data_IF_914883724427
#
_entry.id   IF_914883724427
#
_cell.length_a   1.000
_cell.length_b   1.000
_cell.length_c   1.000
_cell.angle_alpha   90.00
_cell.angle_beta   90.00
_cell.angle_gamma   90.00
#
_symmetry.space_group_name_H-M   'P 1'
#
loop_
_entity.id
_entity.type
_entity.pdbx_description
1 polymer ?
#
# COMPACT_ATOMS: atom_id res chain seq x y z
N UNK A 1 -11.09 25.19 12.58
CA UNK A 1 -10.05 24.73 11.88
C UNK A 1 -9.32 23.64 12.44
N UNK A 2 -8.98 22.64 12.65
CA UNK A 2 -8.32 21.95 13.55
C UNK A 2 -6.58 22.18 13.21
N UNK A 3 -6.07 22.48 14.27
CA UNK A 3 -4.30 22.79 14.09
C UNK A 3 -3.89 21.46 14.61
N UNK A 4 -2.61 21.12 13.74
CA UNK A 4 -2.25 20.16 14.08
C UNK A 4 -0.49 20.41 14.03
N UNK A 5 0.09 19.58 14.79
CA UNK A 5 1.95 19.62 15.20
C UNK A 5 2.42 18.67 13.97
N UNK A 6 3.65 19.71 13.97
CA UNK A 6 4.28 18.49 12.66
C UNK A 6 4.33 17.12 12.83
N UNK A 7 4.16 16.56 14.24
CA UNK A 7 4.65 14.91 14.45
C UNK A 7 3.08 14.77 13.75
N UNK A 8 2.17 15.69 13.83
CA UNK A 8 0.98 14.82 13.60
C UNK A 8 0.06 15.02 11.80
N UNK A 9 1.70 15.74 11.18
CA UNK A 9 1.04 15.41 10.11
C UNK A 9 2.20 15.13 8.87
N UNK A 10 1.81 14.12 7.50
CA UNK A 10 3.06 13.38 6.85
C UNK A 10 2.19 13.74 5.53
N UNK A 11 3.37 13.68 4.69
CA UNK A 11 3.29 13.74 3.42
C UNK A 11 3.43 12.76 2.84
N UNK A 12 2.34 12.15 1.91
CA UNK A 12 2.47 10.51 1.15
C UNK A 12 2.30 10.27 0.16
N UNK A 13 3.63 10.46 -0.53
CA UNK A 13 2.87 10.26 -2.05
C UNK A 13 2.61 8.73 -2.74
N UNK A 14 1.87 8.96 -3.59
CA UNK A 14 1.83 7.56 -4.58
C UNK A 14 2.42 7.79 -5.72
N UNK A 15 3.42 6.52 -6.46
CA UNK A 15 3.85 6.28 -7.78
C UNK A 15 3.57 4.76 -7.76
N UNK A 16 3.58 5.09 -9.14
CA UNK A 16 3.68 3.53 -10.22
C UNK A 16 3.19 4.17 -11.07
N UNK A 17 2.58 3.13 -12.40
CA UNK A 17 2.64 2.89 -13.72
C UNK A 17 0.87 3.53 -13.48
N UNK A 18 1.04 4.31 -15.50
CA UNK A 18 -0.32 4.72 -15.56
C UNK A 18 -1.15 3.58 -15.96
N UNK A 19 -2.61 3.82 -14.90
CA UNK A 19 -3.52 3.20 -14.95
C UNK A 19 -3.53 2.04 -14.00
N UNK A 20 -2.25 2.00 -13.03
CA UNK A 20 -2.28 1.09 -12.04
C UNK A 20 -3.05 1.19 -10.40
N UNK A 21 -4.15 2.46 -10.67
CA UNK A 21 -4.85 2.15 -9.45
C UNK A 21 -4.69 3.57 -8.72
N UNK A 22 -3.50 4.10 -8.77
CA UNK A 22 -3.28 5.59 -7.98
C UNK A 22 -4.65 6.66 -7.41
N UNK A 23 -5.19 6.90 -8.37
CA UNK A 23 -6.11 8.34 -8.22
C UNK A 23 -7.63 7.16 -8.10
N UNK A 24 -7.85 5.91 -8.28
CA UNK A 24 -8.95 5.07 -7.19
C UNK A 24 -8.28 5.20 -6.07
N UNK A 25 -7.21 4.58 -5.92
CA UNK A 25 -6.89 4.73 -3.68
C UNK A 25 -7.17 5.67 -3.51
N UNK A 26 -6.83 6.71 -3.64
CA UNK A 26 -6.47 8.75 -3.48
C UNK A 26 -8.20 8.26 -2.90
N UNK A 27 -9.38 8.39 -3.92
CA UNK A 27 -10.44 8.39 -3.89
C UNK A 27 -11.05 7.16 -2.58
N UNK A 28 -10.62 6.32 -2.60
CA UNK A 28 -10.93 5.14 -1.63
C UNK A 28 -10.41 5.85 -0.37
N UNK A 29 -9.58 6.58 -0.31
CA UNK A 29 -8.76 6.37 0.93
C UNK A 29 -9.50 8.21 1.70
N UNK A 30 -9.89 8.86 0.59
CA UNK A 30 -10.78 10.29 1.20
C UNK A 30 -12.37 9.84 1.42
N UNK A 31 -12.66 8.80 0.44
CA UNK A 31 -14.17 8.31 1.07
C UNK A 31 -14.22 7.89 2.62
N UNK A 32 -13.25 6.50 3.07
CA UNK A 32 -13.12 6.32 3.88
C UNK A 32 -12.75 7.43 5.06
N UNK A 33 -12.14 8.33 4.60
CA UNK A 33 -11.92 8.92 6.08
C UNK A 33 -13.03 10.69 5.73
N UNK A 34 -14.56 9.91 4.89
CA UNK A 34 -15.24 10.81 5.46
C UNK A 34 -15.08 12.52 4.84
N UNK A 35 -14.16 12.25 3.49
CA UNK A 35 -13.26 13.62 3.65
C UNK A 35 -14.49 13.91 2.51
N UNK A 36 -14.83 12.91 1.46
CA UNK A 36 -15.92 13.31 0.52
C UNK A 36 -17.81 12.28 0.87
N UNK A 37 -18.59 12.30 0.32
CA UNK A 37 -19.55 11.76 0.85
C UNK A 37 -20.20 10.63 -0.43
N UNK A 38 -19.13 10.28 -1.51
CA UNK A 38 -19.08 9.08 -2.55
C UNK A 38 -18.04 9.15 -2.80
N UNK A 39 -17.10 7.65 -3.77
CA UNK A 39 -16.58 7.74 -4.08
C UNK A 39 -16.50 7.99 -5.94
N UNK A 40 -15.46 8.88 -6.25
CA UNK A 40 -15.82 9.22 -7.87
C UNK A 40 -14.48 8.06 -8.21
N UNK A 41 -15.18 8.19 -9.42
CA UNK A 41 -14.93 7.11 -10.80
C UNK A 41 -13.62 8.24 -11.89
N UNK A 42 -12.75 7.29 -12.10
CA UNK A 42 -11.84 8.19 -13.35
C UNK A 42 -12.30 8.33 -14.46
N UNK A 43 -13.28 7.13 -14.81
CA UNK A 43 -13.56 7.03 -16.22
C UNK A 43 -15.02 7.98 -15.99
N UNK A 44 -15.47 8.54 -15.17
CA UNK A 44 -16.64 9.37 -14.65
C UNK A 44 -16.04 10.45 -14.88
N UNK A 45 -15.50 10.73 -14.64
CA UNK A 45 -14.11 12.35 -14.28
C UNK A 45 -14.81 12.63 -13.19
N UNK A 46 -15.16 12.25 -12.27
CA UNK A 46 -15.69 12.72 -11.00
C UNK A 46 -14.58 12.89 -9.79
N UNK A 47 -13.51 12.25 -10.13
CA UNK A 47 -12.69 12.68 -9.11
C UNK A 47 -12.05 13.44 -7.94
N UNK A 48 -11.72 13.39 -7.33
CA UNK A 48 -11.15 14.44 -5.93
C UNK A 48 -9.84 14.98 -6.35
N UNK A 49 -8.99 14.18 -6.67
CA UNK A 49 -7.54 14.76 -7.03
C UNK A 49 -7.85 15.30 -8.93
N UNK A 50 -8.18 14.34 -9.58
CA UNK A 50 -8.56 14.99 -11.31
C UNK A 50 -9.03 16.45 -11.54
N UNK A 51 -9.02 17.64 -10.97
CA UNK A 51 -9.84 18.59 -11.25
C UNK A 51 -9.91 19.48 -12.29
N UNK A 52 -9.07 19.27 -12.97
CA UNK A 52 -8.42 19.35 -14.63
C UNK A 52 -9.66 19.30 -15.33
N UNK A 53 -9.89 19.72 -16.53
CA UNK A 53 -11.26 19.23 -17.66
C UNK A 53 -10.26 18.60 -18.41
N UNK A 54 -8.68 18.88 -18.73
CA UNK A 54 -7.88 17.98 -19.91
C UNK A 54 -7.98 16.39 -18.74
N UNK A 55 -7.49 16.32 -17.42
CA UNK A 55 -7.68 15.07 -16.56
C UNK A 55 -8.63 14.32 -16.77
N UNK A 56 -9.76 15.19 -16.35
CA UNK A 56 -11.39 14.69 -16.43
C UNK A 56 -12.02 14.28 -17.92
N UNK A 57 -11.50 14.43 -18.75
CA UNK A 57 -11.43 14.22 -20.52
C UNK A 57 -10.55 13.50 -20.79
N UNK A 58 -9.61 13.12 -20.61
CA UNK A 58 -8.49 12.06 -20.86
C UNK A 58 -8.43 10.76 -19.77
N UNK A 59 -9.25 11.11 -18.80
CA UNK A 59 -8.92 9.98 -17.82
C UNK A 59 -7.71 9.25 -16.89
N UNK A 60 -6.98 10.48 -16.50
CA UNK A 60 -5.58 10.60 -16.39
C UNK A 60 -4.77 11.46 -15.54
N UNK A 61 -4.70 11.73 -14.36
CA UNK A 61 -3.08 12.90 -13.64
C UNK A 61 -2.56 13.02 -14.80
N UNK A 62 -2.52 14.58 -15.02
CA UNK A 62 -1.47 15.36 -15.80
C UNK A 62 -0.72 16.13 -14.46
N UNK A 63 -1.18 16.59 -13.27
CA UNK A 63 -0.60 17.64 -12.61
C UNK A 63 -0.91 16.38 -11.24
N UNK A 64 0.58 16.97 -10.27
CA UNK A 64 0.45 16.32 -8.63
C UNK A 64 -0.67 17.11 -8.04
N UNK A 65 -1.82 16.15 -7.55
CA UNK A 65 -3.09 17.01 -6.49
C UNK A 65 -2.78 16.58 -5.31
N UNK A 66 -2.67 17.12 -4.47
CA UNK A 66 -2.62 17.20 -3.09
C UNK A 66 -3.76 16.85 -1.94
N UNK A 67 -4.43 15.89 -2.07
CA UNK A 67 -5.78 15.38 -0.87
C UNK A 67 -5.29 15.31 0.43
N UNK A 68 -5.77 16.17 1.61
CA UNK A 68 -5.52 16.05 2.70
C UNK A 68 -6.72 15.19 3.28
N UNK A 69 -5.97 14.10 3.96
CA UNK A 69 -7.09 13.02 5.16
C UNK A 69 -6.74 13.08 6.09
N UNK A 70 -7.77 12.80 7.16
CA UNK A 70 -7.42 13.00 8.42
C UNK A 70 -8.13 11.51 9.13
N UNK A 71 -7.03 10.85 9.75
CA UNK A 71 -6.72 9.79 9.95
C UNK A 71 -6.85 9.70 11.79
N UNK A 72 -7.48 9.22 12.98
CA UNK A 72 -7.31 9.05 13.90
C UNK A 72 -6.70 10.68 14.19
N UNK A 73 -6.02 10.87 14.69
CA UNK A 73 -5.29 12.32 15.32
C UNK A 73 -4.49 12.36 13.97
N UNK A 74 -3.88 12.15 13.11
CA UNK A 74 -2.94 12.58 12.22
C UNK A 74 -3.69 13.06 10.57
N UNK A 75 -3.29 13.92 10.32
CA UNK A 75 -3.32 14.35 8.78
C UNK A 75 -2.70 14.00 8.30
N UNK A 76 -3.06 13.39 6.83
CA UNK A 76 -2.08 12.90 5.91
C UNK A 76 -2.03 13.26 4.63
N UNK A 77 -1.48 14.05 4.26
CA UNK A 77 -1.57 14.73 2.85
C UNK A 77 -1.33 13.82 1.93
N UNK A 78 -2.29 13.54 0.81
CA UNK A 78 -1.81 12.43 -0.04
C UNK A 78 -1.15 13.12 -1.32
N UNK A 79 -0.34 13.23 -1.90
CA UNK A 79 -0.10 13.23 -3.11
C UNK A 79 -0.05 12.58 -4.19
N UNK A 80 -1.03 12.61 -4.84
CA UNK A 80 -1.53 11.62 -6.32
C UNK A 80 -0.76 12.29 -6.97
N UNK A 81 -0.04 11.41 -7.73
CA UNK A 81 0.63 11.79 -8.56
C UNK A 81 0.86 11.64 -10.57
N UNK A 82 0.89 11.69 -11.47
CA UNK A 82 0.66 11.13 -12.78
C UNK A 82 1.40 9.96 -12.68
N UNK A 83 1.31 8.88 -13.96
CA UNK A 83 1.75 7.62 -13.89
C UNK A 83 2.42 7.76 -15.02
N UNK A 84 2.42 8.22 -15.83
CA UNK A 84 2.97 8.92 -17.47
C UNK A 84 4.01 9.75 -17.68
N UNK A 85 4.93 8.49 -18.25
CA UNK A 85 5.97 9.64 -18.16
C UNK A 85 6.55 11.05 -18.99
N UNK A 86 5.67 11.12 -19.43
CA UNK A 86 5.39 13.04 -19.92
C UNK A 86 5.55 13.75 -18.97
N UNK A 87 5.18 12.97 -17.52
CA UNK A 87 4.44 14.02 -16.09
C UNK A 87 5.89 13.94 -15.05
N UNK A 88 6.93 13.45 -15.73
CA UNK A 88 7.36 12.85 -14.54
C UNK A 88 8.21 13.99 -13.65
N UNK A 89 7.82 14.93 -14.01
CA UNK A 89 9.01 16.14 -13.03
C UNK A 89 7.66 16.62 -12.23
N UNK A 90 6.39 16.45 -12.44
CA UNK A 90 5.44 16.23 -11.28
C UNK A 90 5.85 15.44 -10.60
N UNK A 91 6.20 14.20 -10.84
CA UNK A 91 6.43 13.31 -9.85
C UNK A 91 7.27 13.45 -8.77
N UNK A 92 8.56 14.25 -9.78
CA UNK A 92 9.86 14.11 -8.94
C UNK A 92 9.19 15.25 -7.65
N UNK A 93 9.07 16.58 -8.16
CA UNK A 93 8.05 17.35 -7.43
C UNK A 93 7.52 17.18 -6.04
N UNK A 94 6.74 16.04 -6.46
CA UNK A 94 5.97 15.64 -5.30
C UNK A 94 7.14 14.81 -4.77
N UNK A 95 7.90 13.70 -4.83
CA UNK A 95 8.77 12.99 -4.00
C UNK A 95 9.26 13.71 -3.30
N UNK A 96 9.95 14.70 -3.57
CA UNK A 96 10.57 15.92 -3.24
C UNK A 96 10.44 16.26 -1.66
N UNK A 97 8.80 16.43 -1.44
CA UNK A 97 7.93 16.81 -0.50
C UNK A 97 7.22 15.58 0.35
N UNK A 98 7.83 14.62 0.24
CA UNK A 98 7.05 13.52 0.46
C UNK A 98 7.62 12.75 1.76
N UNK A 99 7.20 12.41 3.24
CA UNK A 99 8.23 12.03 4.16
C UNK A 99 7.75 10.52 3.81
N UNK A 100 7.26 9.88 2.80
CA UNK A 100 6.87 8.62 2.44
C UNK A 100 6.37 8.27 1.51
N UNK A 101 6.48 7.22 0.96
CA UNK A 101 5.75 6.63 -1.00
C UNK A 101 5.27 5.65 -0.50
N UNK A 102 3.72 5.21 -1.30
CA UNK A 102 3.07 3.96 -1.78
C UNK A 102 3.26 3.76 -3.42
N UNK A 103 4.11 2.62 -3.18
CA UNK A 103 4.25 2.28 -4.96
C UNK A 103 2.47 1.37 -5.17
N UNK A 104 2.44 1.93 -5.96
CA UNK A 104 0.98 1.33 -6.55
C UNK A 104 1.32 0.23 -7.67
N UNK A 105 0.95 -0.95 -7.62
CA UNK A 105 1.47 -2.39 -8.53
C UNK A 105 -0.03 -2.66 -8.79
N UNK A 106 -0.85 -2.84 -10.25
CA UNK A 106 -1.84 -3.83 -10.49
C UNK A 106 -1.68 -4.89 -10.02
N UNK A 107 -2.45 -5.91 -9.65
CA UNK A 107 -2.23 -7.21 -9.57
C UNK A 107 -2.45 -7.95 -10.87
N UNK A 108 -2.92 -7.73 -11.92
CA UNK A 108 -3.12 -7.83 -13.28
C UNK A 108 -2.12 -7.61 -14.16
N UNK A 109 -1.60 -6.40 -13.87
CA UNK A 109 -0.53 -5.83 -15.16
C UNK A 109 1.05 -6.57 -14.41
N UNK A 110 1.39 -6.62 -13.00
CA UNK A 110 2.76 -7.03 -12.32
C UNK A 110 2.87 -5.62 -12.52
N UNK A 111 4.44 -6.01 -12.63
CA UNK A 111 5.53 -5.14 -12.35
C UNK A 111 5.73 -4.60 -14.18
N UNK A 112 5.18 -3.52 -13.58
CA UNK A 112 5.57 -2.34 -15.02
C UNK A 112 7.02 -2.02 -14.67
N UNK A 113 7.21 -0.88 -16.32
CA UNK A 113 8.31 0.49 -16.02
C UNK A 113 8.46 1.63 -14.91
N UNK A 114 6.80 1.83 -14.65
CA UNK A 114 6.61 2.90 -13.93
C UNK A 114 6.72 1.98 -12.38
N UNK A 115 6.93 1.16 -12.39
CA UNK A 115 6.84 0.91 -10.96
C UNK A 115 8.35 0.63 -10.40
N UNK A 116 9.33 0.23 -11.89
CA UNK A 116 10.72 0.28 -11.42
C UNK A 116 11.42 1.56 -11.20
N UNK A 117 10.99 2.53 -12.00
CA UNK A 117 11.23 4.02 -11.53
C UNK A 117 10.59 4.86 -10.42
N UNK A 118 9.47 3.97 -9.92
CA UNK A 118 8.72 4.59 -8.53
C UNK A 118 10.12 4.29 -7.41
N UNK A 119 10.28 2.77 -7.58
CA UNK A 119 11.27 2.44 -6.91
C UNK A 119 12.53 3.07 -6.91
N UNK A 120 13.40 3.40 -7.84
CA UNK A 120 14.62 4.11 -8.05
C UNK A 120 14.59 5.46 -7.64
N UNK A 121 13.52 6.29 -7.79
CA UNK A 121 13.05 7.32 -7.23
C UNK A 121 13.05 7.21 -5.86
N UNK A 122 12.21 6.54 -5.10
CA UNK A 122 12.21 6.13 -3.39
C UNK A 122 13.49 5.60 -3.10
N UNK A 123 14.74 5.00 -3.80
CA UNK A 123 15.66 4.77 -3.47
C UNK A 123 16.95 5.77 -3.86
N UNK A 124 16.88 6.71 -4.74
CA UNK A 124 17.53 8.61 -4.68
C UNK A 124 17.14 9.03 -3.50
N UNK A 125 15.90 9.32 -2.99
CA UNK A 125 15.32 10.58 -2.37
C UNK A 125 15.52 9.41 -1.01
N UNK A 126 15.59 8.33 -0.58
CA UNK A 126 15.51 7.79 0.65
C UNK A 126 14.16 7.76 1.32
N UNK A 127 13.40 7.55 0.51
CA UNK A 127 12.17 7.23 1.32
C UNK A 127 11.73 6.17 0.98
N UNK A 128 11.03 6.03 2.61
CA UNK A 128 10.50 4.77 3.03
C UNK A 128 8.86 4.60 2.03
N UNK A 129 8.67 3.34 1.84
CA UNK A 129 8.03 2.60 1.47
C UNK A 129 7.28 1.67 1.00
N UNK A 130 5.80 1.43 0.51
CA UNK A 130 5.29 0.39 0.68
C UNK A 130 4.82 0.25 -0.39
N UNK A 131 4.35 -1.04 -0.83
CA UNK A 131 4.12 -1.70 -1.96
C UNK A 131 2.60 -1.42 -2.03
N UNK A 132 1.45 -1.10 -2.13
CA UNK A 132 -0.01 -1.46 -2.41
C UNK A 132 -0.43 -2.24 -4.12
N UNK A 133 -1.28 -3.78 -3.73
CA UNK A 133 -1.43 -4.38 -5.01
C UNK A 133 -3.11 -3.86 -5.14
N UNK A 134 -3.41 -3.41 -6.39
CA UNK A 134 -4.82 -3.15 -6.74
C UNK A 134 -5.14 -4.11 -7.70
N UNK A 135 -6.54 -3.89 -7.94
CA UNK A 135 -7.23 -4.83 -9.06
C UNK A 135 -7.09 -6.05 -8.86
N UNK A 136 -7.45 -6.18 -7.32
CA UNK A 136 -7.84 -8.34 -6.39
C UNK A 136 -8.80 -8.56 -7.09
N UNK A 137 -9.63 -7.77 -7.51
CA UNK A 137 -11.12 -8.60 -7.80
C UNK A 137 -10.92 -8.82 -9.05
N UNK A 138 -10.14 -8.57 -10.47
CA UNK A 138 -9.81 -9.23 -11.56
C UNK A 138 -9.52 -11.01 -11.54
N UNK A 139 -10.37 -11.52 -12.48
CA UNK A 139 -9.66 -12.87 -12.73
C UNK A 139 -8.39 -13.15 -12.98
N UNK A 140 -7.25 -12.49 -13.35
CA UNK A 140 -6.74 -12.56 -14.18
C UNK A 140 -5.52 -12.11 -13.11
N UNK A 141 -5.55 -11.36 -12.12
CA UNK A 141 -4.69 -10.95 -10.83
C UNK A 141 -4.55 -12.04 -10.03
N UNK A 142 -2.77 -11.88 -10.00
CA UNK A 142 -2.40 -12.86 -9.23
C UNK A 142 -1.26 -12.29 -7.79
N UNK A 143 -1.41 -11.87 -6.82
CA UNK A 143 -0.63 -11.29 -5.61
C UNK A 143 0.32 -12.05 -5.83
N UNK A 144 0.30 -13.24 -5.59
CA UNK A 144 1.48 -14.35 -5.61
C UNK A 144 2.32 -13.47 -6.82
N UNK A 145 2.16 -13.82 -7.86
CA UNK A 145 3.26 -13.41 -9.44
C UNK A 145 3.96 -12.38 -8.92
N UNK A 146 2.90 -10.95 -8.11
CA UNK A 146 3.58 -9.96 -7.95
C UNK A 146 4.74 -10.38 -6.54
N UNK A 147 4.63 -10.83 -5.80
CA UNK A 147 5.48 -10.94 -4.63
C UNK A 147 6.56 -11.48 -5.58
N UNK A 148 6.65 -12.37 -5.98
CA UNK A 148 7.53 -13.03 -6.41
C UNK A 148 8.43 -12.32 -7.21
N UNK A 149 7.75 -11.79 -8.36
CA UNK A 149 8.44 -10.36 -9.44
C UNK A 149 9.35 -9.37 -8.38
N UNK A 150 8.61 -8.71 -7.24
CA UNK A 150 8.92 -8.10 -6.37
C UNK A 150 10.51 -8.65 -5.53
N UNK A 151 10.24 -9.77 -4.83
CA UNK A 151 11.62 -10.64 -4.46
C UNK A 151 12.30 -10.51 -5.20
N UNK A 152 12.22 -11.01 -6.45
CA UNK A 152 13.49 -11.56 -8.21
C UNK A 152 14.09 -9.98 -7.86
N UNK A 153 13.30 -9.04 -8.23
CA UNK A 153 14.11 -8.16 -8.59
C UNK A 153 14.48 -6.97 -7.33
N UNK A 154 13.94 -7.37 -5.87
CA UNK A 154 14.51 -6.01 -4.94
C UNK A 154 14.69 -7.51 -3.38
N UNK A 155 15.01 -8.25 -3.97
CA UNK A 155 15.22 -9.32 -3.25
C UNK A 155 14.24 -10.00 -1.93
N UNK A 156 14.79 -10.65 -0.77
CA UNK A 156 14.02 -10.99 0.21
C UNK A 156 13.29 -10.56 1.42
N UNK A 157 13.77 -8.46 1.06
CA UNK A 157 13.51 -7.22 1.98
C UNK A 157 11.92 -7.11 1.95
N UNK A 158 10.99 -7.99 0.78
CA UNK A 158 9.82 -7.61 0.20
C UNK A 158 8.90 -8.70 1.30
N UNK A 159 8.26 -8.10 2.28
CA UNK A 159 7.56 -8.62 3.39
C UNK A 159 6.28 -8.81 3.65
N UNK A 160 5.22 -9.26 2.45
CA UNK A 160 4.20 -9.64 2.27
C UNK A 160 3.29 -9.40 4.27
N UNK A 161 2.67 -7.93 4.30
CA UNK A 161 1.60 -8.13 5.49
C UNK A 161 0.22 -8.53 5.48
N UNK A 162 -0.36 -8.65 4.26
CA UNK A 162 -1.54 -9.29 3.89
C UNK A 162 -1.51 -9.91 2.95
N UNK A 163 -2.37 -11.37 2.96
CA UNK A 163 -2.71 -12.63 1.59
C UNK A 163 -4.24 -12.27 1.61
N UNK A 164 -4.34 -12.02 -0.13
CA UNK A 164 -5.79 -12.20 -0.48
C UNK A 164 -6.41 -13.60 0.28
N UNK A 165 -7.64 -13.38 0.26
CA UNK A 165 -8.55 -14.68 0.26
C UNK A 165 -9.50 -14.51 -1.19
N UNK A 166 -9.37 -15.44 -1.93
CA UNK A 166 -9.95 -15.24 -3.04
C UNK A 166 -10.93 -17.39 -2.83
N UNK A 167 -12.29 -16.69 -3.50
CA UNK A 167 -12.91 -18.25 -3.23
C UNK A 167 -13.77 -17.84 -4.66
N UNK A 168 -13.88 -18.79 -5.76
CA UNK A 168 -14.90 -19.00 -6.43
C UNK A 168 -14.22 -17.63 -7.60
N UNK A 169 -12.84 -18.02 -7.35
CA UNK A 169 -12.16 -16.40 -8.40
C UNK A 169 -12.80 -14.75 -7.85
N UNK A 170 -13.25 -14.93 -6.86
CA UNK A 170 -13.56 -13.55 -6.43
C UNK A 170 -12.73 -13.41 -5.23
N UNK A 171 -12.57 -11.94 -4.63
CA UNK A 171 -11.43 -11.30 -3.47
C UNK A 171 -12.24 -11.50 -2.32
N UNK A 172 -13.15 -12.46 -1.41
CA UNK A 172 -13.44 -11.82 -0.52
C UNK A 172 -12.84 -11.37 0.98
N UNK A 173 -11.67 -11.61 1.19
CA UNK A 173 -11.21 -11.06 2.17
C UNK A 173 -9.32 -10.67 2.06
N UNK A 174 -9.23 -10.60 3.37
CA UNK A 174 -7.45 -11.20 3.63
C UNK A 174 -6.92 -12.03 4.89
N UNK A 175 -5.87 -12.32 4.42
CA UNK A 175 -5.10 -12.69 6.19
C UNK A 175 -4.02 -11.78 6.52
N UNK A 176 -4.55 -11.39 7.60
CA UNK A 176 -3.33 -10.36 8.22
C UNK A 176 -1.90 -11.45 8.63
N UNK A 177 -1.00 -11.14 8.29
CA UNK A 177 0.35 -12.13 8.31
C UNK A 177 0.41 -11.91 10.23
N UNK A 178 0.45 -10.39 10.48
CA UNK A 178 0.86 -10.17 11.75
C UNK A 178 -0.09 -10.57 12.85
N UNK A 179 -1.27 -10.67 12.83
CA UNK A 179 -2.20 -11.21 13.44
C UNK A 179 -2.49 -12.61 13.71
N UNK A 180 -1.71 -13.06 12.35
CA UNK A 180 -2.59 -14.06 11.58
C UNK A 180 -3.95 -14.61 11.82
N UNK A 181 -4.84 -14.03 11.39
CA UNK A 181 -6.25 -13.99 11.37
C UNK A 181 -6.78 -13.55 10.22
N UNK A 182 -7.74 -13.70 9.77
CA UNK A 182 -8.60 -13.88 8.65
C UNK A 182 -9.52 -12.44 8.96
N UNK A 183 -9.88 -11.53 7.64
CA UNK A 183 -10.58 -11.26 8.03
C UNK A 183 -11.48 -10.76 6.01
N UNK A 184 -12.96 -11.18 6.61
CA UNK A 184 -13.91 -11.14 5.36
C UNK A 184 -14.74 -10.31 5.39
N UNK A 185 -15.40 -10.07 4.03
CA UNK A 185 -15.88 -9.17 3.68
C UNK A 185 -17.64 -10.18 3.82
N UNK A 186 -18.82 -9.20 4.27
CA UNK A 186 -20.04 -9.98 4.18
C UNK A 186 -20.78 -9.34 3.10
N UNK A 187 -22.03 -9.47 2.71
CA UNK A 187 -23.06 -9.18 1.35
C UNK A 187 -22.85 -7.90 1.79
N UNK A 188 -23.60 -7.11 3.37
CA UNK A 188 -23.83 -5.93 3.30
C UNK A 188 -22.71 -5.24 3.83
N UNK A 189 -21.56 -5.59 3.01
CA UNK A 189 -19.95 -4.55 3.61
C UNK A 189 -19.42 -4.28 4.53
N UNK A 190 -20.31 -5.11 5.93
CA UNK A 190 -19.41 -5.91 7.37
C UNK A 190 -18.14 -6.88 7.01
N UNK A 191 -17.27 -6.08 7.71
CA UNK A 191 -15.97 -6.70 8.44
C UNK A 191 -16.24 -8.48 9.12
N UNK A 192 -16.20 -9.42 8.96
CA UNK A 192 -15.76 -10.49 9.85
C UNK A 192 -14.46 -11.14 10.15
N UNK A 193 -14.47 -10.97 11.07
CA UNK A 193 -13.13 -11.34 11.71
C UNK A 193 -12.90 -13.63 11.47
N UNK A 194 -12.38 -14.22 10.92
CA UNK A 194 -12.43 -15.44 10.80
C UNK A 194 -11.30 -16.36 10.90
N UNK A 195 -11.16 -17.47 11.00
CA UNK A 195 -9.96 -18.11 11.03
C UNK A 195 -9.51 -18.27 9.50
N UNK A 196 -8.23 -18.94 9.35
CA UNK A 196 -7.34 -18.48 8.52
C UNK A 196 -7.57 -19.88 7.31
N UNK A 197 -7.79 -19.80 6.11
CA UNK A 197 -8.14 -20.78 5.54
C UNK A 197 -7.05 -21.91 5.32
N UNK A 198 -7.37 -23.25 5.28
CA UNK A 198 -6.30 -23.95 5.53
C UNK A 198 -5.41 -23.96 4.01
N UNK A 199 -5.65 -23.34 2.89
CA UNK A 199 -4.56 -23.22 1.49
C UNK A 199 -4.15 -21.75 1.37
N UNK A 200 -4.02 -21.19 2.71
CA UNK A 200 -3.46 -20.21 2.93
C UNK A 200 -2.72 -20.41 3.99
N UNK A 201 -2.70 -21.09 4.86
CA UNK A 201 -1.66 -21.66 6.01
C UNK A 201 -0.43 -21.77 5.89
N UNK A 202 0.42 -22.20 4.66
CA UNK A 202 1.41 -22.34 4.23
C UNK A 202 2.14 -21.20 3.56
N UNK A 203 1.32 -20.92 3.07
CA UNK A 203 1.56 -19.08 2.20
C UNK A 203 1.87 -18.25 3.61
N UNK A 204 1.01 -18.50 4.77
CA UNK A 204 1.32 -17.65 5.83
C UNK A 204 2.61 -17.60 6.32
N UNK A 205 3.11 -19.04 6.77
CA UNK A 205 3.73 -19.30 7.10
C UNK A 205 5.12 -18.83 6.88
N UNK A 206 4.90 -19.00 5.06
CA UNK A 206 6.55 -18.02 4.59
C UNK A 206 6.65 -17.07 4.45
N UNK A 207 5.40 -16.22 4.45
CA UNK A 207 4.99 -14.96 4.68
C UNK A 207 5.50 -14.12 6.20
N UNK A 208 4.96 -14.81 6.84
CA UNK A 208 5.58 -14.45 8.54
C UNK A 208 7.10 -15.11 8.72
N UNK A 209 7.71 -15.67 7.99
CA UNK A 209 9.03 -15.86 8.14
C UNK A 209 9.74 -14.36 7.46
N UNK A 210 9.85 -14.31 6.32
CA UNK A 210 9.89 -13.23 5.66
C UNK A 210 9.44 -11.85 6.34
N UNK A 211 9.03 -12.04 7.54
CA UNK A 211 8.40 -10.39 7.70
C UNK A 211 9.35 -10.72 9.39
N UNK A 212 9.80 -11.97 10.18
CA UNK A 212 10.24 -12.33 11.20
C UNK A 212 11.89 -11.79 10.51
N UNK A 213 12.65 -12.47 9.23
CA UNK A 213 13.56 -11.89 9.16
C UNK A 213 13.87 -10.55 8.82
N UNK A 214 12.52 -9.90 8.08
CA UNK A 214 12.69 -8.48 8.26
C UNK A 214 13.12 -7.42 9.45
N UNK A 215 12.49 -8.03 10.74
CA UNK A 215 12.22 -7.71 11.51
C UNK A 215 13.80 -7.61 12.78
N UNK A 216 14.56 -9.28 11.83
CA UNK A 216 15.60 -9.69 12.74
C UNK A 216 16.84 -8.55 12.27
N UNK A 217 16.96 -7.91 10.69
CA UNK A 217 18.14 -7.04 10.50
C UNK A 217 17.40 -5.74 11.14
N UNK A 218 16.49 -5.55 12.19
CA UNK A 218 16.46 -3.78 12.50
C UNK A 218 17.12 -3.84 13.62
N UNK A 219 17.56 -4.56 13.83
CA UNK A 219 18.87 -4.46 15.47
C UNK A 219 20.07 -5.63 15.46
N UNK A 220 21.27 -5.90 16.14
CA UNK A 220 21.94 -6.75 16.59
C UNK A 220 20.87 -7.41 17.80
N UNK A 221 20.56 -7.00 18.22
CA UNK A 221 19.73 -7.43 19.82
C UNK A 221 17.99 -8.63 19.05
N UNK A 222 17.77 -7.82 17.64
CA UNK A 222 16.54 -9.00 16.94
C UNK A 222 16.87 -9.78 16.60
N UNK A 223 18.17 -9.96 15.80
CA UNK A 223 19.18 -10.68 15.46
C UNK A 223 19.84 -11.66 15.69
N UNK A 224 19.91 -11.52 17.03
CA UNK A 224 20.40 -12.89 17.85
C UNK A 224 19.42 -13.46 18.34
N UNK A 225 18.31 -12.78 18.99
CA UNK A 225 16.95 -13.53 19.52
C UNK A 225 16.28 -14.20 17.97
N UNK A 226 16.49 -13.52 16.96
CA UNK A 226 16.13 -14.54 15.74
C UNK A 226 16.85 -15.73 15.59
N UNK A 227 18.04 -15.67 15.54
CA UNK A 227 18.94 -17.16 15.47
C UNK A 227 18.39 -17.67 17.54
N UNK A 228 18.31 -17.54 18.02
CA UNK A 228 17.79 -18.03 19.44
C UNK A 228 16.36 -19.18 18.97
N UNK A 229 16.02 -18.66 18.20
CA UNK A 229 14.78 -19.12 17.68
C UNK A 229 13.15 -18.45 18.53
N UNK A 230 13.50 -17.20 19.48
CA UNK A 230 12.67 -16.56 20.25
C UNK A 230 11.67 -15.99 19.45
N UNK A 231 10.43 -16.19 19.70
CA UNK A 231 9.39 -15.33 18.90
C UNK A 231 8.78 -13.55 19.28
N UNK A 232 9.15 -12.80 18.37
CA UNK A 232 8.47 -11.58 18.70
C UNK A 232 7.13 -11.24 18.79
N UNK A 233 6.86 -10.27 19.69
CA UNK A 233 5.85 -9.64 20.06
C UNK A 233 5.13 -8.96 18.96
N UNK A 234 3.88 -8.98 18.72
CA UNK A 234 3.38 -7.86 17.84
C UNK A 234 3.50 -6.18 17.97
N UNK A 235 3.59 -5.97 19.62
CA UNK A 235 4.04 -4.61 19.65
C UNK A 235 5.75 -4.56 19.21
N UNK A 236 6.72 -5.26 19.78
CA UNK A 236 7.99 -5.72 19.42
C UNK A 236 8.19 -5.33 17.60
N UNK A 237 7.23 -6.40 16.64
CA UNK A 237 7.25 -6.16 15.92
C UNK A 237 7.00 -5.14 14.85
N UNK A 238 5.98 -4.58 15.61
CA UNK A 238 5.39 -3.00 15.08
C UNK A 238 6.14 -1.87 15.59
N UNK A 239 7.10 -1.64 16.21
CA UNK A 239 8.39 -1.10 16.98
C UNK A 239 9.21 -0.92 15.92
N UNK A 240 9.83 -2.02 16.12
CA UNK A 240 11.00 -2.40 14.74
C UNK A 240 10.51 -1.72 13.10
N UNK A 241 9.45 -2.31 12.64
CA UNK A 241 9.01 -1.90 11.62
C UNK A 241 8.72 -0.01 11.22
N UNK A 242 8.84 0.48 12.92
CA UNK A 242 8.16 1.97 12.91
C UNK A 242 9.35 2.50 12.39
N UNK A 243 10.43 2.08 13.29
CA UNK A 243 12.08 2.64 13.54
C UNK A 243 12.64 2.44 12.10
N UNK A 244 12.73 1.30 11.00
CA UNK A 244 12.59 1.46 9.87
C UNK A 244 12.00 2.67 8.98
N UNK A 245 10.83 2.40 9.12
CA UNK A 245 10.12 3.34 8.58
C UNK A 245 10.42 4.85 8.51
N UNK A 246 10.79 5.15 9.97
CA UNK A 246 10.54 6.57 10.57
C UNK A 246 12.44 6.94 10.22
N UNK A 247 13.42 6.18 10.23
CA UNK A 247 14.86 6.72 10.26
C UNK A 247 15.48 7.05 8.97
N UNK A 248 14.93 6.50 7.22
CA UNK A 248 15.22 6.41 6.96
C UNK A 248 16.66 6.14 6.38
N UNK A 249 16.73 5.39 7.35
CA UNK A 249 18.40 4.00 7.11
C UNK A 249 18.27 3.52 5.85
N UNK A 250 18.86 3.47 5.42
CA UNK A 250 19.63 2.42 4.57
C UNK A 250 18.98 0.93 4.17
N UNK A 251 17.85 0.50 4.95
CA UNK A 251 17.64 -0.74 5.66
C UNK A 251 16.33 -0.58 4.55
N UNK A 252 16.53 -0.95 3.25
CA UNK A 252 15.38 -1.57 2.34
C UNK A 252 14.11 -2.34 3.25
N UNK A 253 13.60 -2.31 4.01
CA UNK A 253 12.79 -2.68 4.37
C UNK A 253 10.92 -2.39 3.51
N UNK A 254 10.79 -3.04 2.14
CA UNK A 254 9.66 -2.68 1.73
C UNK A 254 8.48 -3.60 1.60
N UNK A 255 7.30 -3.12 2.47
CA UNK A 255 6.05 -3.29 3.35
C UNK A 255 5.25 -3.89 1.78
N UNK A 256 5.09 -4.88 1.66
CA UNK A 256 3.68 -4.86 0.49
C UNK A 256 2.72 -5.24 1.78
N UNK A 257 1.79 -4.31 1.46
CA UNK A 257 0.31 -4.16 2.23
C UNK A 257 -0.73 -4.10 1.24
N UNK A 258 -1.40 -5.41 1.11
CA UNK A 258 -2.64 -5.42 0.24
C UNK A 258 -3.93 -5.38 1.39
N UNK A 259 -4.31 -4.11 1.22
CA UNK A 259 -5.59 -3.59 1.88
C UNK A 259 -5.41 -3.79 3.45
N UNK A 260 -5.54 -1.92 3.21
CA UNK A 260 -5.81 -2.44 5.22
C UNK A 260 -6.94 -1.85 5.25
N UNK A 261 -8.03 -1.80 6.52
CA UNK A 261 -9.48 -1.88 6.27
C UNK A 261 -10.15 -0.83 5.49
N UNK A 262 -9.16 -0.09 5.06
CA UNK A 262 -9.64 0.92 3.60
C UNK A 262 -10.52 -0.12 2.52
N UNK A 263 -9.79 -1.44 1.46
CA UNK A 263 -10.31 -2.10 0.76
C UNK A 263 -11.65 -2.66 1.43
N UNK A 264 -11.34 -2.85 2.79
CA UNK A 264 -12.67 -3.97 3.60
C UNK A 264 -13.93 -3.09 3.74
N UNK A 265 -14.01 -1.95 3.56
CA UNK A 265 -15.54 -0.81 3.25
C UNK A 265 -15.48 -0.76 1.66
N UNK A 266 -14.79 -0.73 0.68
CA UNK A 266 -15.32 -0.85 -0.35
C UNK A 266 -16.50 -1.93 -0.88
N UNK A 267 -17.88 -1.26 -1.83
CA UNK A 267 -18.95 -1.81 -2.19
C UNK A 267 -18.24 -2.79 -3.28
N UNK A 268 -18.44 -4.18 -3.51
CA UNK A 268 -17.55 -4.87 -4.71
C UNK A 268 -18.43 -4.52 -6.10
N UNK A 269 -19.17 -3.50 -6.12
CA UNK A 269 -20.03 -3.04 -7.56
C UNK A 269 -19.04 -1.38 -7.52
N UNK A 270 -18.06 -1.23 -6.94
CA UNK A 270 -17.84 0.68 -7.28
C UNK A 270 -16.71 0.07 -8.95
#
# INVERSE_FOLDING_TARGET
>A
MNVYTTDRIRNVVLLGHGGCGKTSLVEAMAYLAGMTSRMGKVEDGNTISDYDKEEMKRHFSINTSVVPIIWEDTKINILDTPGYFDFVGETEEAVSAADAAIIVVSGKAGIEVGTRKAWELCEQYKLPRMVFVTDMDIDEASYRQVVQDLQELYGKKIAPFHLPIRENGQFVGYVNVLQQRAKRWKENGEVEKTDVPDYSKENLGICREALMEAVAETSEEFMDRYFGGEEFSEDEIRQALRVNVAEGRDRKSTRLNSSHEWISRMPSSA
#
